data_IF_195892077560
#
_entry.id   IF_195892077560
#
_cell.length_a   1.000
_cell.length_b   1.000
_cell.length_c   1.000
_cell.angle_alpha   90.00
_cell.angle_beta   90.00
_cell.angle_gamma   90.00
#
_symmetry.space_group_name_H-M   'P 1'
#
loop_
_entity.id
_entity.type
_entity.pdbx_description
1 polymer ?
#
# COMPACT_ATOMS: atom_id res chain seq x y z
N UNK A 1 -14.35 22.47 -6.72
CA UNK A 1 -13.08 22.70 -8.01
C UNK A 1 -12.11 23.23 -6.89
N UNK A 2 -10.97 22.30 -7.23
CA UNK A 2 -9.84 22.02 -6.82
C UNK A 2 -8.72 22.94 -7.94
N UNK A 3 -8.05 23.85 -7.74
CA UNK A 3 -7.20 23.98 -8.46
C UNK A 3 -5.46 23.97 -8.11
N UNK A 4 -4.63 23.53 -8.15
CA UNK A 4 -3.10 22.77 -8.23
C UNK A 4 -2.19 23.53 -9.37
N UNK A 5 -1.64 24.76 -8.58
CA UNK A 5 -1.11 25.76 -9.30
C UNK A 5 0.89 25.66 -9.06
N UNK A 6 1.40 25.47 -9.71
CA UNK A 6 3.14 25.25 -9.68
C UNK A 6 3.96 26.67 -9.94
N UNK A 7 4.95 27.41 -9.74
CA UNK A 7 6.02 27.79 -10.28
C UNK A 7 6.69 27.00 -10.83
N UNK A 8 7.31 25.87 -10.63
CA UNK A 8 8.22 24.86 -10.90
C UNK A 8 8.01 24.73 -12.46
N UNK A 9 9.20 24.76 -13.03
CA UNK A 9 9.30 24.82 -14.83
C UNK A 9 9.39 23.49 -15.05
N UNK A 10 10.19 22.67 -13.80
CA UNK A 10 10.58 21.20 -14.25
C UNK A 10 9.52 20.27 -14.77
N UNK A 11 10.00 19.40 -15.37
CA UNK A 11 9.04 18.60 -16.27
C UNK A 11 8.65 17.48 -15.03
N UNK A 12 9.61 17.16 -14.63
CA UNK A 12 8.81 16.05 -13.11
C UNK A 12 7.90 16.43 -12.20
N UNK A 13 7.86 18.05 -11.87
CA UNK A 13 6.92 18.64 -11.58
C UNK A 13 5.65 18.33 -12.29
N UNK A 14 5.50 18.69 -13.83
CA UNK A 14 4.61 18.54 -14.42
C UNK A 14 4.09 17.32 -14.50
N UNK A 15 4.87 16.46 -14.78
CA UNK A 15 4.15 14.56 -15.11
C UNK A 15 3.43 14.11 -13.53
N UNK A 16 4.16 15.39 -12.61
CA UNK A 16 3.49 14.60 -10.91
C UNK A 16 2.47 15.17 -11.33
N UNK A 17 1.93 16.62 -11.39
CA UNK A 17 0.77 17.17 -11.66
C UNK A 17 0.09 16.66 -12.58
N UNK A 18 0.00 16.31 -13.35
CA UNK A 18 -0.88 15.46 -15.03
C UNK A 18 -1.43 14.16 -14.13
N UNK A 19 -0.46 13.71 -13.34
CA UNK A 19 -1.01 12.39 -12.55
C UNK A 19 -1.45 12.34 -11.62
N UNK A 20 -1.77 13.71 -10.71
CA UNK A 20 -2.84 14.10 -10.06
C UNK A 20 -4.27 14.17 -10.34
N UNK A 21 -4.48 14.95 -11.62
CA UNK A 21 -5.08 15.16 -12.15
C UNK A 21 -6.18 14.44 -13.10
N UNK A 22 -5.50 13.56 -13.96
CA UNK A 22 -5.99 12.19 -14.82
C UNK A 22 -5.69 10.66 -14.05
N UNK A 23 -5.45 10.17 -12.79
CA UNK A 23 -5.51 9.35 -11.65
C UNK A 23 -7.39 9.13 -11.77
N UNK A 24 -7.36 8.09 -11.71
CA UNK A 24 -9.01 7.64 -11.18
C UNK A 24 -9.46 7.66 -10.40
N UNK A 25 -8.59 7.41 -9.03
CA UNK A 25 -8.60 6.66 -7.69
C UNK A 25 -7.09 6.50 -7.24
N UNK A 26 -7.27 6.57 -5.94
CA UNK A 26 -6.10 6.43 -5.09
C UNK A 26 -5.22 5.42 -5.56
N UNK A 27 -5.33 4.32 -6.08
CA UNK A 27 -4.33 3.08 -6.22
C UNK A 27 -3.67 3.64 -7.64
N UNK A 28 -4.53 3.95 -8.42
CA UNK A 28 -3.26 4.50 -9.60
C UNK A 28 -2.72 5.69 -9.39
N UNK A 29 -3.10 6.70 -8.46
CA UNK A 29 -1.77 7.94 -7.88
C UNK A 29 -1.05 7.08 -7.24
N UNK A 30 -0.79 6.59 -5.89
CA UNK A 30 0.32 5.55 -5.67
C UNK A 30 1.00 5.28 -6.99
N UNK A 31 0.55 3.99 -7.75
CA UNK A 31 1.51 3.55 -8.79
C UNK A 31 2.01 4.55 -9.49
N UNK A 32 1.47 5.73 -9.53
CA UNK A 32 2.43 6.86 -10.51
C UNK A 32 3.33 7.42 -9.13
N UNK A 33 3.21 7.86 -8.19
CA UNK A 33 4.42 8.12 -7.23
C UNK A 33 5.46 7.20 -6.90
N UNK A 34 5.21 5.48 -6.88
CA UNK A 34 5.64 4.75 -6.46
C UNK A 34 6.74 5.15 -7.82
N UNK A 35 6.54 4.85 -9.25
CA UNK A 35 7.53 5.07 -10.88
C UNK A 35 8.09 6.18 -10.27
N UNK A 36 7.62 7.64 -9.62
CA UNK A 36 8.32 8.69 -9.63
C UNK A 36 9.30 8.83 -8.60
N UNK A 37 9.01 8.22 -8.04
CA UNK A 37 10.19 8.09 -6.25
C UNK A 37 10.90 6.84 -6.79
N UNK A 38 10.61 5.68 -7.39
CA UNK A 38 11.42 4.80 -8.00
C UNK A 38 11.33 4.01 -6.75
N UNK A 39 11.26 2.76 -7.32
CA UNK A 39 11.26 1.19 -6.01
C UNK A 39 11.63 1.54 -5.15
N UNK A 40 13.06 2.33 -4.88
CA UNK A 40 14.00 2.02 -3.82
C UNK A 40 13.82 2.80 -2.83
N UNK A 41 12.88 4.24 -3.02
CA UNK A 41 12.36 4.82 -1.84
C UNK A 41 11.43 4.22 -0.97
N UNK A 42 10.45 3.30 -1.60
CA UNK A 42 10.19 2.21 -1.01
C UNK A 42 10.54 1.22 -0.09
N UNK A 43 11.79 1.24 -0.82
CA UNK A 43 12.80 0.01 -0.28
C UNK A 43 13.69 0.82 0.73
N UNK A 44 14.02 2.14 1.10
CA UNK A 44 14.60 2.88 2.16
C UNK A 44 14.46 2.54 3.53
N UNK A 45 14.78 2.23 4.36
CA UNK A 45 14.06 2.09 5.48
C UNK A 45 13.30 3.16 6.81
N UNK A 46 12.50 3.80 6.06
CA UNK A 46 11.51 4.50 6.59
C UNK A 46 10.47 4.92 6.15
N UNK A 47 9.32 3.83 6.28
CA UNK A 47 8.04 3.67 5.95
C UNK A 47 7.46 3.49 7.71
N UNK A 48 7.43 4.92 8.02
CA UNK A 48 6.33 4.74 9.47
C UNK A 48 5.41 3.99 10.09
N UNK A 49 5.78 2.93 10.29
CA UNK A 49 4.82 2.00 10.81
C UNK A 49 4.48 0.05 10.15
N UNK A 50 5.70 -0.05 9.14
CA UNK A 50 6.12 -1.49 8.92
C UNK A 50 7.60 -1.56 9.46
N UNK A 51 7.54 -2.71 10.03
CA UNK A 51 8.68 -3.62 10.60
C UNK A 51 10.04 -3.66 9.48
N UNK A 52 11.28 -3.75 9.91
CA UNK A 52 12.35 -4.44 8.85
C UNK A 52 11.82 -5.90 8.27
N UNK A 53 11.51 -6.48 8.68
CA UNK A 53 10.99 -8.07 8.26
C UNK A 53 9.59 -7.49 7.59
N UNK A 54 8.98 -6.73 7.59
CA UNK A 54 7.60 -6.21 6.53
C UNK A 54 8.46 -5.55 5.55
N UNK A 55 9.10 -4.78 5.31
CA UNK A 55 10.12 -4.25 4.37
C UNK A 55 11.19 -5.54 3.75
N UNK A 56 11.19 -6.21 4.16
CA UNK A 56 12.27 -7.45 3.17
C UNK A 56 10.99 -8.46 2.51
N UNK A 57 9.68 -8.75 3.54
CA UNK A 57 8.86 -9.60 2.60
C UNK A 57 7.98 -8.59 1.42
N UNK A 58 7.75 -7.36 1.22
CA UNK A 58 7.55 -6.63 0.32
C UNK A 58 8.40 -6.61 -1.04
N UNK A 59 10.07 -6.85 -0.60
CA UNK A 59 10.37 -6.82 -2.04
C UNK A 59 10.27 -7.99 -2.75
N UNK A 60 9.47 -8.92 -2.43
CA UNK A 60 9.29 -10.24 -2.74
C UNK A 60 7.44 -10.18 -3.35
N UNK A 61 7.63 -9.21 -4.17
CA UNK A 61 6.40 -9.34 -5.15
C UNK A 61 5.70 -10.60 -5.32
N UNK A 62 6.05 -11.72 -5.97
CA UNK A 62 5.54 -12.91 -5.79
C UNK A 62 5.15 -13.40 -4.68
N UNK A 63 5.92 -13.37 -3.65
CA UNK A 63 5.06 -14.19 -2.18
C UNK A 63 4.22 -12.63 -1.71
N UNK A 64 4.24 -11.57 -1.68
CA UNK A 64 3.17 -10.50 -1.77
C UNK A 64 1.65 -11.10 -1.90
N UNK A 65 1.17 -11.22 -3.72
CA UNK A 65 0.77 -11.91 -4.81
C UNK A 65 0.19 -13.45 -4.11
N UNK A 66 1.20 -13.97 -3.70
CA UNK A 66 0.96 -15.43 -3.40
C UNK A 66 0.24 -14.90 -2.08
N UNK A 67 0.83 -14.56 -0.55
CA UNK A 67 -0.05 -14.20 0.38
C UNK A 67 -1.40 -13.36 0.71
N UNK A 68 -1.33 -12.73 -0.61
CA UNK A 68 -3.16 -11.74 -1.15
C UNK A 68 -3.83 -12.72 -1.42
N UNK A 69 -3.66 -14.00 -1.78
CA UNK A 69 -4.25 -14.72 -2.92
C UNK A 69 -4.98 -15.86 -1.85
N UNK A 70 -4.15 -16.27 -0.87
CA UNK A 70 -4.13 -17.24 0.37
C UNK A 70 -5.04 -16.78 1.38
N UNK A 71 -5.42 -15.18 1.49
CA UNK A 71 -5.99 -14.54 2.16
C UNK A 71 -7.19 -14.63 1.83
N UNK A 72 -7.50 -14.09 0.60
CA UNK A 72 -8.51 -14.21 -0.05
C UNK A 72 -9.28 -15.11 0.43
N UNK A 73 -8.70 -15.96 -0.27
CA UNK A 73 -9.10 -17.50 -0.33
C UNK A 73 -9.74 -17.87 1.09
N UNK A 74 -8.89 -18.01 1.82
CA UNK A 74 -9.08 -18.12 3.28
C UNK A 74 -10.90 -17.54 3.87
N UNK A 75 -10.44 -15.86 3.86
CA UNK A 75 -11.58 -15.59 4.46
C UNK A 75 -12.94 -16.27 3.39
N UNK A 76 -12.94 -16.27 1.96
CA UNK A 76 -14.09 -16.77 0.80
C UNK A 76 -14.59 -17.91 1.41
N UNK A 77 -13.62 -19.01 2.09
CA UNK A 77 -14.21 -20.29 2.56
C UNK A 77 -14.28 -20.68 3.84
N UNK A 78 -14.24 -19.68 4.77
CA UNK A 78 -14.62 -19.66 5.85
C UNK A 78 -15.26 -18.49 6.41
N UNK A 79 -17.15 -18.53 6.16
CA UNK A 79 -17.51 -17.34 6.48
C UNK A 79 -17.48 -17.24 8.03
N UNK A 80 -17.29 -17.70 9.02
CA UNK A 80 -16.80 -17.65 10.23
C UNK A 80 -15.53 -17.92 10.44
N UNK A 81 -14.56 -16.93 10.21
CA UNK A 81 -13.33 -17.07 10.82
C UNK A 81 -12.90 -16.94 12.04
N UNK A 82 -13.49 -16.06 12.69
CA UNK A 82 -13.67 -16.20 14.08
C UNK A 82 -13.52 -17.61 14.75
N UNK A 83 -14.82 -18.46 14.85
CA UNK A 83 -14.56 -19.65 14.72
C UNK A 83 -13.69 -20.83 14.56
N UNK A 84 -13.03 -20.28 13.08
CA UNK A 84 -12.04 -21.27 12.69
C UNK A 84 -10.86 -20.82 12.80
N UNK A 85 -10.54 -19.52 13.16
CA UNK A 85 -9.01 -19.29 13.13
C UNK A 85 -8.79 -17.96 14.37
N UNK A 86 -9.17 -18.11 15.24
CA UNK A 86 -9.40 -17.28 16.04
C UNK A 86 -7.98 -16.04 16.93
N UNK A 87 -6.46 -17.16 16.67
CA UNK A 87 -5.56 -16.19 16.70
C UNK A 87 -5.50 -15.69 15.61
N UNK A 88 -5.76 -15.96 14.46
CA UNK A 88 -5.66 -14.85 13.10
C UNK A 88 -6.49 -13.83 13.49
N UNK A 89 -7.66 -13.59 13.92
CA UNK A 89 -8.44 -12.44 13.92
C UNK A 89 -8.08 -12.23 14.97
N UNK A 90 -7.50 -12.39 16.88
CA UNK A 90 -6.84 -11.50 17.37
C UNK A 90 -5.53 -10.82 16.73
N UNK A 91 -4.98 -11.28 15.96
CA UNK A 91 -3.68 -11.01 15.38
C UNK A 91 -3.99 -9.19 14.54
N UNK A 92 -5.11 -9.97 13.67
CA UNK A 92 -5.52 -8.76 12.84
C UNK A 92 -6.08 -7.42 13.82
N UNK A 93 -6.75 -7.64 14.82
CA UNK A 93 -7.45 -6.91 15.26
C UNK A 93 -6.32 -6.05 16.42
N UNK A 94 -5.14 -6.61 16.29
CA UNK A 94 -4.44 -6.01 17.29
C UNK A 94 -3.37 -5.16 16.02
N UNK A 95 -3.15 -5.59 14.60
CA UNK A 95 -2.22 -5.12 13.72
C UNK A 95 -3.08 -3.75 13.39
N UNK A 96 -4.06 -4.20 13.11
CA UNK A 96 -5.13 -2.59 12.67
C UNK A 96 -5.25 -1.56 13.90
N UNK A 97 -4.83 -1.78 15.28
CA UNK A 97 -4.80 -0.84 15.92
C UNK A 97 -3.32 -0.11 15.93
N UNK A 98 -2.07 -0.79 15.69
CA UNK A 98 -1.00 -0.34 15.35
C UNK A 98 -0.89 0.61 13.71
N UNK A 99 -1.08 -0.30 12.82
CA UNK A 99 -1.36 0.57 11.57
C UNK A 99 -2.58 1.31 12.12
N UNK A 100 -2.41 2.51 12.06
CA UNK A 100 -3.23 3.75 12.03
C UNK A 100 -3.47 4.17 10.67
N UNK A 101 -4.35 3.68 10.08
CA UNK A 101 -5.14 3.97 8.73
C UNK A 101 -5.82 5.49 8.64
N UNK A 102 -5.18 6.46 8.78
CA UNK A 102 -5.42 7.83 8.13
C UNK A 102 -6.46 7.87 6.42
#
# INVERSE_FOLDING_TARGET
>A
YCFAVTESKSDKTKDRLKALATAKNGFELAEHDLQFRGSGELYGGKQSGLSDLGMEAIRNLKLVEAARTEAKHLVDSHPDLAKSFPLIVEKVARLGEVLHME
#
